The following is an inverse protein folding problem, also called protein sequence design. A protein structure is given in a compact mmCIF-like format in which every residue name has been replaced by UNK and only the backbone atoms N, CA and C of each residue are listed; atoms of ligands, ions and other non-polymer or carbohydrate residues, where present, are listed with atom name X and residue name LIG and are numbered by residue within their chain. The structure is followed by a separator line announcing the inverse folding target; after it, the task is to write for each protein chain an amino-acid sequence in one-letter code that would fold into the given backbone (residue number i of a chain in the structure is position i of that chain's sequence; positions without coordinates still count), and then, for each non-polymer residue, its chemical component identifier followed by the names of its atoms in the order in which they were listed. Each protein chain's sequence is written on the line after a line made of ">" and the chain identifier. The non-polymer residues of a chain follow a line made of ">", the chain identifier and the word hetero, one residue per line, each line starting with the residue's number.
data_IF_296138078851
#
_entry.id   IF_296138078851
#
_cell.length_a   1.000
_cell.length_b   1.000
_cell.length_c   1.000
_cell.angle_alpha   90.00
_cell.angle_beta   90.00
_cell.angle_gamma   90.00
#
_symmetry.space_group_name_H-M   'P 1'
#
loop_
_entity.id
_entity.type
_entity.pdbx_description
1 polymer ?
#
# COMPACT_ATOMS: atom_id res chain seq x y z
N UNK A 1 -7.09 -11.61 -0.04
CA UNK A 1 -6.88 -12.38 0.82
C UNK A 1 -7.90 -12.70 1.62
N UNK A 2 -9.38 -13.48 1.11
CA UNK A 2 -10.36 -13.48 2.01
C UNK A 2 -10.07 -14.81 3.04
N UNK A 3 -11.15 -14.94 3.96
CA UNK A 3 -10.79 -16.45 4.75
C UNK A 3 -9.79 -16.98 5.50
N UNK A 4 -8.84 -16.22 5.67
CA UNK A 4 -7.20 -17.17 5.88
C UNK A 4 -6.67 -17.83 5.05
N UNK A 5 -7.22 -18.00 3.86
CA UNK A 5 -6.10 -19.22 2.68
C UNK A 5 -4.98 -18.80 1.89
N UNK A 6 -4.10 -17.90 2.58
CA UNK A 6 -3.43 -17.74 2.57
C UNK A 6 -2.47 -18.58 2.07
N UNK A 7 -2.11 -19.85 2.79
CA UNK A 7 -1.04 -20.90 2.64
C UNK A 7 -1.67 -21.73 1.21
N UNK A 8 -3.18 -21.15 1.20
CA UNK A 8 -3.46 -22.13 -0.25
C UNK A 8 -2.97 -21.52 -1.70
N UNK A 9 -2.91 -20.59 -1.57
CA UNK A 9 -2.66 -19.67 -2.75
C UNK A 9 -1.02 -19.79 -2.74
N UNK A 10 -0.20 -20.02 -2.07
CA UNK A 10 1.43 -19.62 -2.08
C UNK A 10 1.72 -20.99 -3.00
N UNK A 11 2.91 -20.64 -3.74
CA UNK A 11 3.40 -21.72 -4.65
C UNK A 11 4.39 -22.49 -3.68
N UNK A 12 4.36 -23.96 -3.68
CA UNK A 12 4.62 -24.81 -2.79
C UNK A 12 6.42 -24.67 -2.54
N UNK A 13 6.90 -24.15 -3.63
CA UNK A 13 8.50 -23.61 -3.73
C UNK A 13 8.54 -22.97 -2.52
N UNK A 14 7.83 -21.40 -2.76
CA UNK A 14 7.96 -20.85 -1.70
C UNK A 14 7.68 -21.02 -0.01
N UNK A 15 6.33 -22.28 0.29
CA UNK A 15 6.36 -22.77 1.63
C UNK A 15 7.27 -23.65 2.06
N UNK A 16 8.50 -24.30 1.26
CA UNK A 16 9.34 -24.90 1.81
C UNK A 16 10.55 -24.04 2.13
N UNK A 17 10.62 -22.79 1.34
CA UNK A 17 12.10 -22.06 1.15
C UNK A 17 11.93 -20.83 2.35
N UNK A 18 10.76 -20.49 2.44
CA UNK A 18 10.52 -19.12 3.04
C UNK A 18 10.22 -19.96 4.39
N UNK A 19 9.79 -19.26 5.59
CA UNK A 19 9.31 -19.10 6.99
C UNK A 19 7.62 -18.52 6.83
N UNK A 20 7.09 -19.05 7.45
CA UNK A 20 5.26 -18.83 7.87
C UNK A 20 5.74 -17.72 7.81
N UNK A 21 5.91 -16.69 9.27
CA UNK A 21 6.06 -14.97 9.62
C UNK A 21 6.55 -14.38 8.15
N UNK A 22 7.76 -14.85 7.30
CA UNK A 22 7.42 -14.01 6.84
C UNK A 22 7.05 -14.11 5.25
N UNK A 23 6.18 -15.28 5.18
CA UNK A 23 5.35 -15.27 3.98
C UNK A 23 3.75 -14.21 4.24
N UNK A 24 3.33 -14.04 5.94
CA UNK A 24 2.55 -13.45 5.97
C UNK A 24 2.91 -12.28 6.14
N UNK A 25 4.27 -11.53 6.31
CA UNK A 25 4.69 -10.35 6.11
C UNK A 25 4.41 -10.00 5.07
N UNK A 26 4.93 -10.61 4.32
CA UNK A 26 4.92 -10.12 2.83
C UNK A 26 3.79 -9.92 1.89
N UNK A 27 2.60 -11.12 2.27
CA UNK A 27 1.22 -10.99 2.36
C UNK A 27 0.63 -9.67 2.36
N UNK A 28 0.93 -9.36 3.79
CA UNK A 28 0.28 -8.10 4.09
C UNK A 28 0.51 -7.04 3.42
N UNK A 29 1.57 -6.91 3.38
CA UNK A 29 2.36 -5.47 2.42
C UNK A 29 1.79 -5.74 1.42
N UNK A 30 1.59 -6.86 0.42
CA UNK A 30 1.05 -7.20 -0.66
C UNK A 30 -0.47 -6.67 -0.78
N UNK A 31 -1.27 -6.88 0.19
CA UNK A 31 -2.44 -7.09 0.73
C UNK A 31 -2.34 -5.08 0.25
N UNK A 32 -1.83 -4.97 1.45
CA UNK A 32 -1.67 -3.11 1.27
C UNK A 32 -1.72 -2.24 -0.09
N UNK A 33 -0.74 -2.59 -0.38
CA UNK A 33 0.45 -2.14 -2.05
C UNK A 33 -1.31 -2.97 -2.87
N UNK A 34 -2.00 -3.69 -3.21
CA UNK A 34 -3.15 -3.51 -3.91
C UNK A 34 -4.74 -3.11 -3.61
N UNK A 35 -4.54 -2.41 -2.51
CA UNK A 35 -5.79 -1.80 -1.70
C UNK A 35 -6.56 -1.08 -2.84
N UNK A 36 -7.82 -1.52 -3.16
CA UNK A 36 -8.59 -0.88 -3.85
C UNK A 36 -8.76 1.20 -3.69
N UNK A 37 -8.40 1.67 -2.50
CA UNK A 37 -8.65 2.79 -2.56
C UNK A 37 -6.69 3.33 -2.38
N UNK A 38 -6.69 3.91 -3.58
CA UNK A 38 -5.42 4.80 -3.66
C UNK A 38 -4.78 5.26 -2.60
N UNK A 39 -5.26 6.08 -1.71
CA UNK A 39 -4.68 6.93 -0.62
C UNK A 39 -4.59 5.98 0.00
N UNK A 40 -5.15 4.37 0.47
CA UNK A 40 -4.45 3.83 1.61
C UNK A 40 -3.40 2.76 1.18
N UNK A 41 -3.13 3.22 -0.38
CA UNK A 41 -1.89 2.25 -1.02
C UNK A 41 -0.09 2.98 -0.40
N UNK A 42 0.72 2.06 0.01
CA UNK A 42 2.13 2.92 0.49
C UNK A 42 2.76 3.15 -0.68
N UNK A 43 3.66 4.14 -0.41
CA UNK A 43 4.49 4.80 -1.23
C UNK A 43 5.84 3.34 -1.42
N UNK A 44 6.68 3.69 -2.22
CA UNK A 44 7.70 2.75 -2.64
C UNK A 44 8.73 3.06 -1.61
N UNK A 45 8.82 3.96 -1.05
CA UNK A 45 9.45 4.51 -0.04
C UNK A 45 8.96 3.57 1.37
N UNK A 46 8.08 3.55 1.88
CA UNK A 46 7.75 2.87 2.50
C UNK A 46 7.44 1.14 2.35
N UNK A 47 7.02 0.89 1.22
CA UNK A 47 7.20 -0.47 0.77
C UNK A 47 8.92 -1.24 0.62
N UNK A 48 9.99 -0.04 0.53
CA UNK A 48 11.53 -0.96 0.23
C UNK A 48 11.74 -0.65 2.02
N UNK A 49 10.98 0.22 2.85
CA UNK A 49 11.57 0.03 4.14
C UNK A 49 10.89 -0.95 4.96
N UNK A 50 9.77 -1.67 4.58
CA UNK A 50 9.29 -2.90 5.10
C UNK A 50 9.75 -3.98 4.89
N UNK A 51 9.97 -4.11 3.45
CA UNK A 51 10.71 -5.52 2.92
C UNK A 51 12.62 -5.51 3.68
N UNK A 52 12.91 -4.44 3.74
CA UNK A 52 14.30 -4.17 4.55
C UNK A 52 13.91 -4.89 5.91
N UNK A 53 13.09 -4.67 6.90
CA UNK A 53 12.53 -5.12 8.30
C UNK A 53 12.20 -6.42 7.69
N UNK A 54 11.32 -6.91 6.96
CA UNK A 54 11.30 -8.17 6.95
C UNK A 54 12.68 -9.13 6.53
N UNK A 55 13.76 -8.49 5.99
CA UNK A 55 14.91 -9.38 5.54
C UNK A 55 15.63 -9.21 6.81
N UNK A 56 15.55 -8.47 7.62
CA UNK A 56 16.23 -8.54 8.85
C UNK A 56 15.76 -9.50 10.09
N UNK A 57 14.44 -9.58 10.04
CA UNK A 57 14.19 -11.12 10.70
C UNK A 57 14.94 -12.80 10.24
N UNK A 58 15.36 -12.42 8.84
CA UNK A 58 16.00 -13.60 8.59
C UNK A 58 17.31 -13.83 9.57
N UNK A 59 17.84 -12.69 9.51
CA UNK A 59 19.36 -12.46 10.25
C UNK A 59 19.85 -13.12 11.47
N UNK A 60 18.36 -12.64 12.39
CA UNK A 60 18.40 -12.69 13.99
C UNK A 60 17.29 -13.90 14.41
N UNK A 61 17.62 -14.77 15.36
CA UNK A 61 16.13 -15.54 16.03
C UNK A 61 16.16 -14.80 17.09
N UNK A 62 16.33 -13.58 17.45
CA UNK A 62 15.60 -13.23 18.77
C UNK A 62 15.78 -12.11 19.09
N UNK A 63 15.33 -11.30 18.47
CA UNK A 63 14.76 -9.93 19.04
C UNK A 63 13.00 -9.90 18.21
N UNK A 64 12.28 -10.15 19.24
CA UNK A 64 10.94 -9.59 19.48
C UNK A 64 10.85 -7.74 19.28
N UNK A 65 11.16 -7.70 17.80
CA UNK A 65 10.99 -6.11 18.01
C UNK A 65 9.64 -5.78 17.09
N UNK A 66 8.92 -5.81 18.60
CA UNK A 66 7.27 -4.96 18.68
C UNK A 66 6.66 -5.10 17.19
N UNK A 67 5.59 -6.51 17.10
CA UNK A 67 4.64 -6.19 16.27
C UNK A 67 3.75 -5.11 16.30
N UNK A 68 3.82 -4.71 17.29
CA UNK A 68 2.86 -3.33 17.51
C UNK A 68 3.59 -1.97 17.72
N UNK A 69 3.92 -1.40 16.45
CA UNK A 69 3.48 -0.19 15.95
C UNK A 69 3.36 0.01 14.45
N UNK A 70 2.48 -0.62 13.79
CA UNK A 70 2.05 0.20 12.71
C UNK A 70 0.25 -0.12 12.62
N UNK A 71 -0.30 -0.07 13.83
CA UNK A 71 -1.84 0.72 13.39
C UNK A 71 -1.46 1.91 13.32
N UNK A 72 -2.14 1.69 11.84
CA UNK A 72 -2.74 2.59 10.88
C UNK A 72 -3.65 3.35 11.35
N UNK A 73 -3.72 4.47 12.00
CA UNK A 73 -4.78 5.17 12.68
C UNK A 73 -6.01 5.03 11.68
N UNK A 74 -6.39 4.12 12.50
CA UNK A 74 -8.27 3.90 11.78
C UNK A 74 -8.91 5.06 12.50
N UNK A 75 -8.81 6.04 11.91
CA UNK A 75 -9.99 7.49 11.64
C UNK A 75 -11.06 6.82 11.14
N UNK A 76 -11.70 6.03 11.78
CA UNK A 76 -13.13 6.12 11.88
C UNK A 76 -13.69 7.44 11.60
N UNK A 77 -13.84 7.88 10.60
CA UNK A 77 -15.39 9.01 10.60
C UNK A 77 -16.56 8.28 10.35
N UNK A 78 -17.36 7.83 11.19
CA UNK A 78 -18.49 7.44 11.14
C UNK A 78 -19.12 8.76 10.95
N UNK A 79 -20.22 8.20 9.46
CA UNK A 79 -21.06 9.31 9.11
C UNK A 79 -21.31 10.77 9.19
N UNK A 80 -21.50 11.55 8.58
CA UNK A 80 -22.44 12.75 8.19
C UNK A 80 -22.63 12.93 6.85
N UNK A 81 -23.83 11.87 6.21
CA UNK A 81 -24.47 13.01 4.99
C UNK A 81 -25.17 13.93 5.20
N UNK A 82 -24.90 15.43 4.65
CA UNK A 82 -25.59 16.51 4.74
C UNK A 82 -25.45 17.09 3.42
N UNK A 83 -26.60 16.57 3.05
CA UNK A 83 -27.48 17.85 2.12
C UNK A 83 -26.19 19.09 0.84
N UNK A 84 -26.96 19.32 -0.09
CA UNK A 84 -27.00 20.25 -1.08
C UNK A 84 -26.99 21.59 -0.86
N UNK A 85 -25.64 22.62 -1.42
CA UNK A 85 -26.45 23.54 -1.60
C UNK A 85 -25.22 24.24 -3.19
N UNK A 86 -26.25 24.26 -3.84
CA UNK A 86 -25.67 25.27 -5.51
C UNK A 86 -25.87 26.28 -5.14
N UNK A 87 -24.72 26.98 -5.13
CA UNK A 87 -24.40 28.98 -5.92
C UNK A 87 -23.33 28.81 -6.22
N UNK A 88 -23.53 28.85 -7.73
CA UNK A 88 -23.72 30.11 -8.47
C UNK A 88 -22.70 31.22 -8.17
N UNK A 89 -21.53 31.65 -9.16
CA UNK A 89 -21.47 32.53 -10.04
C UNK A 89 -20.01 33.78 -9.10
N UNK A 90 -18.86 33.49 -9.88
CA UNK A 90 -18.12 34.48 -10.15
C UNK A 90 -16.61 34.08 -9.83
N UNK A 91 -15.99 33.93 -11.38
CA UNK A 91 -15.15 34.92 -12.12
C UNK A 91 -14.29 35.18 -12.18
N UNK A 92 -13.00 34.72 -12.96
CA UNK A 92 -11.65 35.05 -13.98
C UNK A 92 -11.34 34.18 -14.41
N UNK A 93 -11.05 34.61 -15.57
CA UNK A 93 -9.96 34.14 -16.58
C UNK A 93 -8.71 33.41 -16.19
N UNK A 94 -8.19 32.59 -16.27
CA UNK A 94 -6.72 33.32 -17.02
C UNK A 94 -5.74 31.71 -17.20
N UNK A 95 -5.26 30.78 -18.29
CA UNK A 95 -4.47 30.31 -18.22
C UNK A 95 -4.22 28.52 -18.63
N UNK A 96 -4.60 28.00 -19.80
CA UNK A 96 -4.48 26.79 -20.60
C UNK A 96 -3.03 27.22 -20.91
N UNK A 97 -2.36 26.42 -20.07
CA UNK A 97 -0.85 25.68 -20.01
C UNK A 97 -1.06 24.44 -21.04
N UNK A 98 -1.56 24.02 -22.09
CA UNK A 98 -1.09 23.05 -22.52
C UNK A 98 0.43 22.75 -22.93
N UNK A 99 0.93 21.68 -21.72
CA UNK A 99 2.07 21.35 -21.96
C UNK A 99 2.54 19.57 -22.58
N UNK A 100 2.70 19.67 -23.95
CA UNK A 100 2.13 18.24 -24.50
C UNK A 100 3.47 17.73 -23.53
N UNK A 101 2.45 15.95 -23.36
CA UNK A 101 3.37 14.82 -22.94
C UNK A 101 3.78 14.24 -24.20
N UNK A 102 5.51 14.53 -24.09
CA UNK A 102 6.36 14.02 -25.18
C UNK A 102 7.15 13.38 -24.26
N UNK A 103 7.14 12.25 -23.69
CA UNK A 103 8.35 10.88 -23.23
C UNK A 103 9.11 10.85 -24.84
N UNK A 104 10.03 11.03 -24.21
CA UNK A 104 10.96 10.25 -25.23
C UNK A 104 11.13 8.76 -25.63
N UNK A 105 10.96 8.42 -26.78
CA UNK A 105 11.22 6.60 -26.35
C UNK A 105 12.66 6.11 -26.83
N UNK A 106 12.83 5.70 -26.36
CA UNK A 106 14.63 4.60 -25.72
C UNK A 106 13.92 3.84 -26.93
N UNK A 107 14.49 3.96 -28.36
CA UNK A 107 14.75 2.87 -29.34
C UNK A 107 15.90 1.81 -28.70
N UNK A 108 16.01 0.54 -28.75
CA UNK A 108 16.84 -0.43 -28.90
C UNK A 108 17.54 -0.30 -30.09
#
# INVERSE_FOLDING_TARGET
>A
MEENNLFDIIDDRVMKDAKQEEIIAVANLAKMCLNLNRKERPTMKEVAKQLEVIQTLQKTPNIQQNYEEIEYVRTEMHEQWDDVSTSTMSGADSGIASSSCSRPLLSF
#
